data_IF_081952387938
#
_entry.id   IF_081952387938
#
_cell.length_a   1.000
_cell.length_b   1.000
_cell.length_c   1.000
_cell.angle_alpha   90.00
_cell.angle_beta   90.00
_cell.angle_gamma   90.00
#
_symmetry.space_group_name_H-M   'P 1'
#
loop_
_entity.id
_entity.type
_entity.pdbx_description
1 polymer ?
#
# COMPACT_ATOMS: atom_id res chain seq x y z
N UNK A 1 -1.77 -16.20 -25.29
CA UNK A 1 -2.38 -14.99 -24.96
C UNK A 1 -1.44 -14.70 -23.64
N UNK A 2 -0.81 -13.87 -23.22
CA UNK A 2 -0.09 -13.53 -22.28
C UNK A 2 -0.65 -13.27 -20.47
N UNK A 3 -0.37 -13.23 -20.17
CA UNK A 3 -1.77 -12.98 -18.94
C UNK A 3 -2.17 -11.38 -18.87
N UNK A 4 -1.63 -10.59 -19.26
CA UNK A 4 -2.42 -9.67 -19.20
C UNK A 4 -3.61 -9.37 -20.14
N UNK A 5 -3.22 -10.12 -21.30
CA UNK A 5 -4.31 -10.47 -22.48
C UNK A 5 -5.64 -11.81 -21.84
N UNK A 6 -5.04 -12.43 -21.53
CA UNK A 6 -6.01 -13.51 -20.65
C UNK A 6 -7.28 -13.42 -19.87
N UNK A 7 -6.64 -11.79 -19.06
CA UNK A 7 -7.93 -11.78 -18.28
C UNK A 7 -9.31 -10.81 -18.83
N UNK A 8 -9.21 -10.96 -19.99
CA UNK A 8 -10.41 -10.32 -21.53
C UNK A 8 -11.10 -11.32 -22.09
N UNK A 9 -10.86 -12.83 -21.58
CA UNK A 9 -11.69 -13.98 -21.94
C UNK A 9 -12.84 -14.21 -20.84
N UNK A 10 -13.48 -15.13 -21.52
CA UNK A 10 -14.35 -15.81 -20.55
C UNK A 10 -14.26 -16.46 -19.68
N UNK A 11 -13.19 -17.31 -19.86
CA UNK A 11 -12.77 -18.07 -18.75
C UNK A 11 -11.97 -17.36 -17.53
N UNK A 12 -11.29 -16.38 -17.26
CA UNK A 12 -10.85 -15.31 -16.74
C UNK A 12 -12.31 -14.92 -16.09
N UNK A 13 -13.51 -14.40 -16.68
CA UNK A 13 -14.56 -14.00 -15.50
C UNK A 13 -15.49 -15.13 -14.87
N UNK A 14 -15.21 -16.37 -15.77
CA UNK A 14 -15.98 -17.66 -14.96
C UNK A 14 -15.18 -17.21 -13.41
N UNK A 15 -13.76 -18.02 -13.53
CA UNK A 15 -13.35 -17.73 -12.66
C UNK A 15 -13.02 -16.89 -11.66
N UNK A 16 -13.37 -15.62 -12.05
CA UNK A 16 -13.50 -14.43 -10.88
C UNK A 16 -15.25 -14.42 -10.73
N UNK A 17 -16.02 -15.13 -11.12
CA UNK A 17 -17.60 -15.35 -10.34
C UNK A 17 -17.39 -16.50 -9.55
N UNK A 18 -16.57 -17.32 -10.28
CA UNK A 18 -16.54 -18.28 -8.42
C UNK A 18 -15.59 -18.12 -7.58
N UNK A 19 -15.15 -17.11 -7.48
CA UNK A 19 -14.14 -16.69 -6.40
C UNK A 19 -14.91 -15.34 -5.84
N UNK A 20 -15.76 -14.52 -6.59
CA UNK A 20 -17.48 -13.98 -5.70
C UNK A 20 -18.11 -14.85 -4.80
N UNK A 21 -18.29 -16.46 -5.63
CA UNK A 21 -19.64 -17.03 -5.50
C UNK A 21 -19.01 -17.43 -3.99
N UNK A 22 -17.07 -18.07 -3.73
CA UNK A 22 -16.66 -17.69 -2.16
C UNK A 22 -17.45 -16.98 -0.97
N UNK A 23 -17.50 -15.81 -1.61
CA UNK A 23 -17.37 -14.33 -0.64
C UNK A 23 -19.58 -15.06 -0.07
N UNK A 24 -19.85 -15.20 -1.35
CA UNK A 24 -21.49 -15.92 -1.28
C UNK A 24 -22.01 -16.46 -0.21
N UNK A 25 -20.79 -17.83 -0.62
CA UNK A 25 -21.34 -18.78 0.36
C UNK A 25 -20.72 -18.14 1.82
N UNK A 26 -19.84 -17.68 2.17
CA UNK A 26 -19.26 -17.53 3.16
C UNK A 26 -20.12 -16.39 4.02
N UNK A 27 -21.30 -15.72 3.18
CA UNK A 27 -21.80 -14.63 4.09
C UNK A 27 -23.66 -15.90 3.97
N UNK A 28 -23.93 -16.90 3.02
CA UNK A 28 -24.44 -17.86 3.53
C UNK A 28 -24.49 -18.87 4.96
N UNK A 29 -22.86 -18.74 5.46
CA UNK A 29 -22.30 -19.72 6.30
C UNK A 29 -22.18 -21.18 5.82
N UNK A 30 -21.79 -21.28 4.23
CA UNK A 30 -22.00 -22.83 3.52
C UNK A 30 -20.48 -22.82 3.94
N UNK A 31 -19.79 -22.89 4.51
CA UNK A 31 -18.17 -22.98 4.55
C UNK A 31 -17.89 -24.22 4.48
N UNK A 32 -18.34 -25.61 3.94
CA UNK A 32 -18.04 -26.46 3.77
C UNK A 32 -17.83 -26.63 1.76
N UNK A 33 -19.09 -25.55 1.30
CA UNK A 33 -19.13 -25.69 0.20
C UNK A 33 -17.86 -24.52 -0.13
N UNK A 34 -17.81 -23.36 0.33
CA UNK A 34 -17.01 -22.26 0.01
C UNK A 34 -15.64 -22.91 0.22
N UNK A 35 -15.08 -24.19 1.19
CA UNK A 35 -13.86 -24.51 1.10
C UNK A 35 -13.76 -25.51 -0.31
N UNK A 36 -14.48 -26.22 -0.29
CA UNK A 36 -14.75 -27.22 -1.78
C UNK A 36 -14.55 -26.22 -3.47
N UNK A 37 -15.30 -25.27 -2.86
CA UNK A 37 -14.72 -24.20 -4.64
C UNK A 37 -13.47 -23.83 -4.06
N UNK A 38 -12.95 -23.28 -3.05
CA UNK A 38 -11.53 -22.42 -2.87
C UNK A 38 -10.45 -23.59 -3.17
N UNK A 39 -10.76 -24.81 -2.49
CA UNK A 39 -9.87 -25.93 -3.24
C UNK A 39 -9.84 -26.43 -4.74
N UNK A 40 -10.73 -26.03 -5.65
CA UNK A 40 -11.13 -26.13 -7.07
C UNK A 40 -10.34 -25.27 -7.96
N UNK A 41 -10.64 -23.76 -7.02
CA UNK A 41 -10.18 -22.78 -7.17
C UNK A 41 -8.31 -22.65 -7.74
N UNK A 42 -7.73 -23.34 -6.21
CA UNK A 42 -6.62 -23.21 -6.21
C UNK A 42 -5.68 -24.42 -6.78
N UNK A 43 -6.58 -25.53 -7.18
CA UNK A 43 -6.10 -26.45 -8.17
C UNK A 43 -5.83 -26.14 -9.40
N UNK A 44 -6.43 -25.16 -10.04
CA UNK A 44 -6.26 -24.63 -11.49
C UNK A 44 -4.91 -24.36 -11.77
N UNK A 45 -4.23 -23.89 -12.33
CA UNK A 45 -2.93 -23.12 -12.45
C UNK A 45 -2.93 -22.15 -13.89
N UNK A 46 -4.18 -21.63 -14.70
CA UNK A 46 -4.03 -20.85 -15.77
C UNK A 46 -4.54 -19.84 -15.36
N UNK A 47 -5.74 -19.33 -14.54
CA UNK A 47 -6.71 -18.07 -14.63
C UNK A 47 -6.27 -17.49 -13.19
N UNK A 48 -6.60 -16.45 -13.11
CA UNK A 48 -6.24 -15.54 -11.75
C UNK A 48 -5.20 -16.52 -10.92
N UNK A 49 -4.05 -16.32 -11.36
CA UNK A 49 -2.94 -16.94 -10.07
C UNK A 49 -2.23 -15.85 -9.10
N UNK A 50 -2.77 -14.52 -9.84
CA UNK A 50 -2.45 -13.59 -8.83
C UNK A 50 -3.68 -13.49 -7.47
N UNK A 51 -4.43 -13.83 -7.63
CA UNK A 51 -5.21 -13.94 -6.54
C UNK A 51 -5.69 -15.54 -5.14
N UNK A 52 -4.06 -16.37 -5.94
CA UNK A 52 -4.06 -17.80 -5.13
C UNK A 52 -3.83 -17.27 -3.42
N UNK A 53 -2.74 -16.06 -3.52
CA UNK A 53 -2.83 -15.92 -2.06
C UNK A 53 -4.15 -15.18 -1.31
N UNK A 54 -5.07 -14.33 -1.72
CA UNK A 54 -6.05 -14.99 -1.43
C UNK A 54 -7.29 -15.89 -1.27
N UNK A 55 -7.02 -16.87 -1.89
CA UNK A 55 -7.40 -18.14 -1.87
C UNK A 55 -6.86 -18.87 -0.55
N UNK A 56 -5.99 -18.79 -0.59
CA UNK A 56 -4.80 -19.46 0.37
C UNK A 56 -5.50 -19.10 2.29
N UNK A 57 -5.41 -18.09 1.94
CA UNK A 57 -5.85 -16.85 3.20
C UNK A 57 -7.25 -17.09 3.65
N UNK A 58 -8.67 -17.17 2.64
CA UNK A 58 -9.87 -17.21 2.89
C UNK A 58 -10.15 -18.94 3.34
N UNK A 59 -9.08 -19.85 2.56
CA UNK A 59 -9.07 -21.43 2.88
C UNK A 59 -8.89 -21.20 4.31
N UNK A 60 -7.51 -21.47 4.83
CA UNK A 60 -7.33 -21.34 6.05
C UNK A 60 -8.16 -20.71 6.91
N UNK A 61 -8.38 -19.54 6.98
CA UNK A 61 -9.66 -18.48 7.56
C UNK A 61 -10.97 -19.77 8.17
N UNK A 62 -11.51 -20.00 6.82
CA UNK A 62 -12.62 -21.32 6.55
C UNK A 62 -12.05 -22.22 7.34
N UNK A 63 -11.12 -23.52 7.47
CA UNK A 63 -11.06 -24.04 7.90
C UNK A 63 -10.66 -24.04 9.21
N UNK A 64 -9.78 -22.60 10.03
CA UNK A 64 -9.56 -22.71 11.34
C UNK A 64 -10.92 -22.25 11.73
N UNK A 65 -11.66 -20.72 11.89
CA UNK A 65 -12.15 -20.79 12.84
C UNK A 65 -13.52 -20.92 12.06
N UNK A 66 -14.26 -21.33 10.73
CA UNK A 66 -15.52 -21.91 10.98
C UNK A 66 -16.07 -23.20 10.77
N UNK A 67 -14.98 -23.93 10.26
CA UNK A 67 -14.84 -25.76 10.43
C UNK A 67 -14.01 -26.67 11.51
N UNK A 68 -13.56 -25.49 12.70
CA UNK A 68 -12.92 -25.88 13.62
C UNK A 68 -11.51 -27.40 13.40
N UNK A 69 -10.93 -27.18 11.94
CA UNK A 69 -9.95 -27.94 11.68
C UNK A 69 -8.52 -27.08 11.61
N UNK A 70 -7.73 -26.91 12.56
CA UNK A 70 -6.53 -26.36 12.51
C UNK A 70 -5.70 -26.96 11.88
N UNK A 71 -5.48 -28.13 12.11
CA UNK A 71 -4.44 -28.92 11.39
C UNK A 71 -4.49 -29.17 10.12
N UNK A 72 -5.76 -29.25 9.50
CA UNK A 72 -5.85 -28.59 7.85
C UNK A 72 -5.75 -27.40 7.23
N UNK A 73 -5.92 -26.60 8.04
CA UNK A 73 -5.29 -25.24 8.19
C UNK A 73 -3.94 -24.96 7.73
N UNK A 74 -3.11 -26.36 8.90
CA UNK A 74 -1.95 -25.62 9.30
C UNK A 74 -1.11 -26.03 7.87
N UNK A 75 -1.64 -27.66 7.25
CA UNK A 75 -1.29 -28.03 5.74
C UNK A 75 -1.27 -26.80 4.56
N UNK A 76 -2.49 -26.41 4.68
CA UNK A 76 -3.17 -26.09 3.39
C UNK A 76 -2.11 -24.44 3.94
N UNK A 77 -1.43 -23.51 5.00
CA UNK A 77 -0.65 -22.83 5.05
C UNK A 77 0.64 -23.12 4.33
N UNK A 78 0.96 -24.67 4.74
CA UNK A 78 2.39 -25.14 4.01
C UNK A 78 2.52 -25.02 2.81
N UNK A 79 1.59 -25.07 1.98
CA UNK A 79 1.15 -25.26 0.74
C UNK A 79 1.43 -23.73 0.24
N UNK A 80 0.61 -22.88 0.78
CA UNK A 80 0.48 -21.94 0.36
C UNK A 80 2.33 -21.27 0.42
N UNK A 81 3.20 -21.56 1.49
CA UNK A 81 4.33 -21.00 2.19
C UNK A 81 4.87 -21.47 0.65
N UNK A 82 4.91 -22.25 0.02
CA UNK A 82 5.14 -23.22 -1.20
C UNK A 82 5.29 -22.85 -2.68
N UNK A 83 4.12 -22.18 -2.48
CA UNK A 83 3.33 -21.85 -3.86
C UNK A 83 3.78 -19.82 -4.12
N UNK A 84 4.22 -20.19 -5.14
CA UNK A 84 5.57 -18.66 -6.14
C UNK A 84 4.28 -17.98 -6.07
N UNK A 85 3.42 -17.91 -6.51
CA UNK A 85 1.94 -16.85 -6.70
C UNK A 85 1.30 -16.01 -5.33
N UNK A 86 2.05 -16.80 -4.18
CA UNK A 86 1.11 -16.34 -2.90
C UNK A 86 2.41 -15.22 -3.02
N UNK A 87 2.25 -14.06 -2.92
CA UNK A 87 2.78 -12.53 -2.49
C UNK A 87 3.05 -12.15 -1.27
N UNK A 88 3.89 -11.60 -1.16
CA UNK A 88 4.30 -11.00 0.45
C UNK A 88 2.96 -10.50 1.21
N UNK A 89 2.53 -9.91 1.06
CA UNK A 89 1.33 -9.20 1.31
C UNK A 89 0.33 -10.93 2.32
N UNK A 90 -0.26 -11.69 1.34
CA UNK A 90 -0.58 -12.83 1.49
C UNK A 90 0.24 -13.90 2.78
N UNK A 91 1.02 -13.57 1.81
CA UNK A 91 2.46 -14.64 2.61
C UNK A 91 2.79 -14.37 4.21
N UNK A 92 2.62 -12.76 4.60
CA UNK A 92 2.73 -12.33 5.57
C UNK A 92 1.31 -12.59 6.58
N UNK A 93 0.29 -12.43 6.20
CA UNK A 93 -1.09 -13.14 6.45
C UNK A 93 -1.02 -14.48 7.20
N UNK A 94 -0.79 -15.12 6.16
CA UNK A 94 -1.00 -16.75 6.64
C UNK A 94 0.07 -17.13 7.51
N UNK A 95 1.47 -16.48 7.47
CA UNK A 95 2.63 -16.78 8.47
C UNK A 95 2.11 -16.32 9.79
N UNK A 96 1.48 -14.87 9.81
CA UNK A 96 0.61 -14.55 11.19
C UNK A 96 -0.14 -15.70 12.09
N UNK A 97 -0.96 -16.16 10.55
CA UNK A 97 -1.52 -17.18 11.15
C UNK A 97 -1.40 -18.53 11.77
N UNK A 98 -0.45 -19.02 11.00
CA UNK A 98 0.99 -19.99 11.57
C UNK A 98 1.47 -19.89 12.95
N UNK A 99 1.40 -18.63 13.42
CA UNK A 99 2.60 -18.58 14.69
C UNK A 99 1.21 -18.54 15.30
N UNK A 100 -0.05 -18.47 15.48
CA UNK A 100 -0.77 -18.47 16.29
C UNK A 100 -1.10 -20.30 16.57
N UNK A 101 -1.17 -20.78 15.37
CA UNK A 101 -1.40 -22.52 15.24
C UNK A 101 0.07 -23.40 15.44
N UNK A 102 1.04 -22.62 15.30
CA UNK A 102 2.22 -23.51 16.00
C UNK A 102 2.64 -23.21 17.34
N UNK A 103 1.94 -22.65 17.84
CA UNK A 103 2.27 -21.70 19.71
C UNK A 103 2.05 -23.47 20.63
N UNK A 104 1.58 -24.56 19.50
CA UNK A 104 1.70 -26.05 20.55
C UNK A 104 2.72 -26.68 20.39
N UNK A 105 3.03 -26.65 19.09
CA UNK A 105 4.13 -26.95 18.33
C UNK A 105 5.50 -26.85 19.27
N UNK A 106 6.32 -28.37 19.08
CA UNK A 106 7.95 -28.37 19.72
C UNK A 106 8.73 -26.82 19.46
N UNK A 107 9.54 -26.16 19.62
CA UNK A 107 10.32 -25.16 19.54
C UNK A 107 10.96 -25.90 18.48
N UNK A 108 11.48 -27.00 18.60
CA UNK A 108 12.32 -27.72 17.64
C UNK A 108 11.80 -27.81 16.51
N UNK A 109 10.64 -27.57 16.21
CA UNK A 109 9.85 -28.36 14.83
C UNK A 109 10.40 -26.90 13.90
N UNK A 110 10.69 -27.35 12.73
CA UNK A 110 11.46 -27.01 11.81
C UNK A 110 10.14 -25.87 11.20
N UNK A 111 8.73 -26.06 11.32
CA UNK A 111 8.21 -24.92 10.45
C UNK A 111 8.08 -23.95 11.37
N UNK A 112 7.88 -24.45 12.59
CA UNK A 112 7.35 -23.68 13.52
C UNK A 112 9.05 -22.38 13.61
N UNK A 113 10.05 -22.72 12.99
CA UNK A 113 11.45 -22.31 13.22
C UNK A 113 11.32 -21.26 11.87
N UNK A 114 11.01 -21.83 10.44
CA UNK A 114 10.46 -21.67 9.69
C UNK A 114 9.71 -20.06 9.76
N UNK A 115 8.40 -20.12 10.18
CA UNK A 115 7.56 -19.72 10.30
C UNK A 115 7.64 -17.99 11.34
N UNK A 116 8.88 -18.52 12.41
CA UNK A 116 9.30 -17.48 13.31
C UNK A 116 10.02 -16.33 12.54
N UNK A 117 11.09 -16.76 11.60
CA UNK A 117 12.26 -16.11 10.74
C UNK A 117 11.03 -15.47 9.63
N UNK A 118 10.42 -15.98 8.99
CA UNK A 118 10.07 -15.36 7.64
C UNK A 118 8.77 -14.44 8.42
N UNK A 119 7.68 -14.44 9.66
CA UNK A 119 7.25 -13.59 9.70
C UNK A 119 7.80 -11.97 10.32
N UNK A 120 9.25 -12.05 10.70
CA UNK A 120 9.71 -11.38 11.38
C UNK A 120 9.78 -10.11 10.43
N UNK A 121 9.69 -8.91 11.03
CA UNK A 121 9.49 -7.69 10.76
C UNK A 121 10.17 -6.58 11.34
N UNK A 122 10.58 -5.50 11.07
CA UNK A 122 10.85 -4.28 11.79
C UNK A 122 9.49 -4.22 12.30
N UNK A 123 9.08 -3.15 13.69
CA UNK A 123 8.13 -2.79 14.38
C UNK A 123 8.92 -1.67 13.59
N UNK A 124 7.82 -0.49 13.34
CA UNK A 124 8.08 0.86 12.81
C UNK A 124 7.78 1.39 14.43
N UNK A 125 8.18 2.38 14.49
CA UNK A 125 8.38 3.35 15.71
C UNK A 125 7.10 4.18 15.78
N UNK A 126 6.22 3.81 16.81
CA UNK A 126 4.89 4.78 17.45
C UNK A 126 5.23 6.48 18.32
N UNK A 127 4.60 7.08 17.36
CA UNK A 127 4.45 8.18 18.15
C UNK A 127 2.52 8.36 18.63
N UNK A 128 2.51 9.16 19.52
CA UNK A 128 1.40 9.29 20.52
C UNK A 128 0.88 11.14 20.11
N UNK A 129 -0.23 11.44 19.39
CA UNK A 129 -0.88 12.91 19.32
C UNK A 129 -1.85 12.92 20.03
N UNK A 130 -2.47 13.94 20.74
CA UNK A 130 -3.90 13.94 21.42
C UNK A 130 -4.58 15.09 20.17
N UNK A 131 -6.11 14.83 20.08
CA UNK A 131 -6.87 15.25 19.27
C UNK A 131 -7.96 15.83 19.63
N UNK A 132 -8.28 16.86 20.05
CA UNK A 132 -9.88 17.06 20.80
C UNK A 132 -11.02 16.50 20.12
N UNK A 133 -11.64 15.93 20.38
CA UNK A 133 -13.27 15.12 19.55
C UNK A 133 -13.97 16.64 19.53
N UNK A 134 -14.66 16.64 18.17
CA UNK A 134 -15.77 17.36 17.80
C UNK A 134 -17.15 17.19 18.95
N UNK A 135 -17.61 17.38 19.65
CA UNK A 135 -18.94 17.32 20.20
C UNK A 135 -20.47 16.97 19.64
N UNK A 136 -20.01 17.28 18.23
CA UNK A 136 -21.15 16.81 17.45
C UNK A 136 -20.80 15.88 16.48
N UNK A 137 -21.81 14.48 16.84
CA UNK A 137 -21.55 13.71 15.66
C UNK A 137 -22.23 14.26 14.33
N UNK A 138 -20.76 14.03 13.70
CA UNK A 138 -21.72 14.90 12.20
C UNK A 138 -22.19 13.13 11.14
N UNK A 139 -23.13 13.34 10.81
CA UNK A 139 -23.76 12.37 10.10
C UNK A 139 -22.64 11.91 8.89
N UNK A 140 -22.26 10.11 9.26
CA UNK A 140 -21.58 9.87 8.36
C UNK A 140 -19.73 10.35 8.08
N UNK A 141 -19.77 11.09 9.42
CA UNK A 141 -17.89 11.22 9.47
C UNK A 141 -17.82 10.42 11.05
N UNK A 142 -16.89 9.75 11.59
CA UNK A 142 -16.74 9.71 12.77
C UNK A 142 -15.12 9.80 13.01
N UNK A 143 -14.78 10.21 14.29
CA UNK A 143 -13.36 10.28 14.20
C UNK A 143 -12.98 11.80 14.17
N UNK A 144 -13.88 12.69 14.30
CA UNK A 144 -13.59 13.81 13.42
C UNK A 144 -13.01 14.88 14.96
N UNK A 145 -12.11 15.90 14.64
CA UNK A 145 -11.23 16.70 15.37
C UNK A 145 -11.82 17.88 15.14
N UNK A 146 -11.39 19.03 16.19
CA UNK A 146 -10.96 20.77 16.26
C UNK A 146 -9.94 21.03 16.18
N UNK A 147 -9.45 21.49 14.66
CA UNK A 147 -8.16 22.34 14.92
C UNK A 147 -7.49 23.04 15.71
N UNK A 148 -6.58 23.03 16.19
CA UNK A 148 -4.86 24.11 17.27
C UNK A 148 -5.53 25.31 16.47
N UNK A 149 -5.50 25.66 15.95
CA UNK A 149 -5.58 27.12 15.00
C UNK A 149 -7.20 28.15 15.48
N UNK A 150 -8.49 27.20 15.35
CA UNK A 150 -9.93 27.51 15.86
C UNK A 150 -9.61 27.72 17.45
N UNK A 151 -9.11 27.32 18.47
CA UNK A 151 -8.58 27.99 19.73
C UNK A 151 -8.18 29.23 19.88
N UNK A 152 -7.75 30.36 18.79
CA UNK A 152 -6.41 31.37 18.79
C UNK A 152 -7.50 32.24 18.11
N UNK A 153 -8.33 32.10 17.20
CA UNK A 153 -9.11 33.07 16.58
C UNK A 153 -10.45 33.10 17.46
N UNK A 154 -10.96 34.44 17.88
CA UNK A 154 -11.79 35.28 18.74
C UNK A 154 -13.31 35.11 17.71
N UNK A 155 -13.49 34.25 16.91
CA UNK A 155 -14.54 33.60 16.27
C UNK A 155 -15.13 32.78 15.89
N UNK A 156 -16.46 32.46 16.62
CA UNK A 156 -17.34 31.28 16.18
C UNK A 156 -16.82 29.90 15.44
N UNK A 157 -15.99 30.04 14.63
CA UNK A 157 -15.71 29.57 13.68
C UNK A 157 -14.56 27.97 14.01
N UNK A 158 -15.68 26.90 14.28
CA UNK A 158 -14.98 25.65 14.50
C UNK A 158 -14.24 24.80 13.45
N UNK A 159 -13.03 24.82 13.18
CA UNK A 159 -12.65 24.56 11.80
C UNK A 159 -12.36 22.65 11.95
N UNK A 160 -13.04 21.91 11.56
CA UNK A 160 -13.03 20.84 11.68
C UNK A 160 -12.49 19.80 10.42
N UNK A 161 -11.36 18.80 11.29
CA UNK A 161 -10.66 17.92 10.73
C UNK A 161 -10.91 16.23 10.81
N UNK A 162 -10.13 15.52 9.83
CA UNK A 162 -10.44 14.12 9.95
C UNK A 162 -8.43 14.24 10.69
N UNK A 163 -8.54 12.21 11.01
CA UNK A 163 -7.42 12.23 11.46
C UNK A 163 -6.43 11.95 10.96
N UNK A 164 -6.10 12.72 9.61
CA UNK A 164 -5.29 12.59 8.84
C UNK A 164 -4.43 14.23 8.78
N UNK A 165 -5.60 14.86 8.62
CA UNK A 165 -5.65 16.29 8.64
C UNK A 165 -4.92 17.12 10.01
N UNK A 166 -5.55 16.73 11.21
CA UNK A 166 -4.72 16.91 12.48
C UNK A 166 -3.40 16.73 12.44
N UNK A 167 -2.95 15.19 12.19
CA UNK A 167 -2.14 15.11 11.75
C UNK A 167 -0.92 15.58 11.07
N UNK A 168 -1.10 15.90 9.68
CA UNK A 168 -0.55 17.45 9.13
C UNK A 168 -0.21 18.72 9.92
N UNK A 169 -1.47 19.07 10.75
CA UNK A 169 -1.09 20.13 11.95
C UNK A 169 0.16 19.76 12.29
N UNK A 170 -0.30 18.56 13.19
CA UNK A 170 1.00 18.22 14.29
C UNK A 170 2.35 18.90 13.48
N UNK A 171 2.28 18.05 11.93
CA UNK A 171 3.64 17.93 11.86
C UNK A 171 4.26 19.17 11.64
N UNK A 172 3.29 19.53 10.78
CA UNK A 172 3.87 21.53 10.65
C UNK A 172 4.83 22.30 11.63
N UNK A 173 3.60 21.60 13.36
CA UNK A 173 4.03 22.24 14.61
C UNK A 173 5.68 21.71 14.89
N UNK A 174 5.53 20.70 14.14
CA UNK A 174 7.17 19.84 14.57
C UNK A 174 8.18 20.14 13.24
N UNK A 175 8.31 21.33 12.21
CA UNK A 175 9.11 21.52 11.35
C UNK A 175 9.12 21.09 10.18
N UNK A 176 8.13 20.28 9.60
CA UNK A 176 7.57 19.95 8.25
C UNK A 176 6.31 21.02 7.89
N UNK A 177 6.93 22.20 7.00
CA UNK A 177 5.83 22.89 6.76
C UNK A 177 5.04 22.48 5.70
N UNK A 178 5.62 21.61 4.95
CA UNK A 178 4.85 21.27 4.17
C UNK A 178 4.22 19.36 4.65
N UNK A 179 3.53 19.26 3.97
CA UNK A 179 3.03 17.50 3.89
C UNK A 179 1.94 17.44 3.05
N UNK A 180 1.03 16.00 2.66
CA UNK A 180 0.26 15.40 1.90
C UNK A 180 0.02 14.39 2.34
N UNK A 181 -1.37 14.60 2.10
CA UNK A 181 -2.14 13.12 2.60
C UNK A 181 -2.62 12.64 0.72
N UNK A 182 -1.99 11.63 0.62
CA UNK A 182 -2.24 11.24 -0.77
C UNK A 182 -1.69 9.70 -0.92
N UNK A 183 -1.88 9.18 0.36
CA UNK A 183 -1.62 7.03 0.38
C UNK A 183 -0.77 6.84 -0.77
N UNK A 184 -0.89 5.95 -1.37
CA UNK A 184 -0.12 4.92 -2.53
C UNK A 184 -0.08 6.39 -3.42
N UNK A 185 -1.07 7.31 -3.73
CA UNK A 185 -1.26 7.60 -5.11
C UNK A 185 -0.41 8.62 -4.88
N UNK A 186 0.55 9.28 -4.25
CA UNK A 186 1.67 10.08 -4.26
C UNK A 186 2.95 9.27 -4.77
N UNK A 187 3.32 8.31 -4.09
CA UNK A 187 4.21 7.57 -4.51
C UNK A 187 4.20 6.86 -6.01
N UNK A 188 2.67 6.52 -6.30
CA UNK A 188 2.64 5.88 -7.41
C UNK A 188 2.62 7.34 -8.66
N UNK A 189 2.40 8.55 -8.32
CA UNK A 189 2.86 9.40 -9.29
C UNK A 189 4.05 10.13 -9.52
N UNK A 190 5.07 9.94 -7.76
CA UNK A 190 6.56 9.77 -8.03
C UNK A 190 6.74 9.09 -8.85
N UNK A 191 6.62 8.17 -8.72
CA UNK A 191 7.13 6.79 -9.58
C UNK A 191 6.85 7.39 -11.23
N UNK A 192 5.82 7.54 -11.68
CA UNK A 192 5.50 7.59 -12.65
C UNK A 192 5.70 8.68 -13.28
N UNK A 193 6.50 9.65 -12.80
CA UNK A 193 6.93 11.48 -13.08
C UNK A 193 8.56 10.93 -13.29
N UNK A 194 9.17 9.68 -12.56
CA UNK A 194 10.54 10.00 -12.49
C UNK A 194 10.46 8.50 -13.88
N UNK A 195 9.92 7.95 -14.24
CA UNK A 195 9.70 6.53 -14.86
C UNK A 195 8.71 6.64 -16.12
N UNK A 196 8.44 8.17 -16.47
CA UNK A 196 7.28 8.13 -17.81
C UNK A 196 7.89 7.47 -19.04
N UNK A 197 9.04 7.96 -19.52
CA UNK A 197 9.40 6.64 -20.96
C UNK A 197 9.55 5.41 -20.70
N UNK A 198 9.43 5.06 -19.96
CA UNK A 198 9.94 3.74 -19.52
C UNK A 198 8.69 2.78 -19.89
N UNK A 199 7.20 3.46 -18.58
CA UNK A 199 6.18 2.93 -18.31
C UNK A 199 5.38 3.19 -20.08
N UNK A 200 5.31 4.28 -20.26
CA UNK A 200 4.63 4.43 -21.73
C UNK A 200 5.35 4.51 -22.83
N UNK A 201 6.68 3.28 -22.83
CA UNK A 201 7.44 2.57 -24.16
C UNK A 201 6.05 1.79 -25.08
N UNK A 202 6.07 2.56 -25.77
CA UNK A 202 5.28 2.23 -27.20
C UNK A 202 5.76 1.13 -28.12
N UNK A 203 6.97 0.97 -27.80
CA UNK A 203 7.78 -0.54 -28.50
C UNK A 203 7.46 -1.97 -28.61
N UNK A 204 6.82 -1.87 -26.94
CA UNK A 204 5.79 -3.16 -26.25
C UNK A 204 4.98 -3.87 -27.31
N UNK A 205 5.19 -4.77 -28.14
CA UNK A 205 3.55 -5.78 -28.13
C UNK A 205 2.57 -5.80 -27.03
N UNK A 206 1.50 -5.23 -27.87
CA UNK A 206 0.16 -5.73 -27.29
C UNK A 206 -0.16 -4.59 -25.86
N UNK A 207 0.66 -3.82 -25.05
CA UNK A 207 0.37 -3.36 -24.06
C UNK A 207 -0.70 -1.94 -24.46
N UNK A 208 -0.45 -1.37 -25.60
CA UNK A 208 -1.15 -0.42 -25.52
C UNK A 208 -1.74 -0.70 -26.66
N UNK A 209 -3.15 -0.91 -26.86
CA UNK A 209 -4.30 -1.25 -27.95
C UNK A 209 -5.65 -0.02 -28.30
N UNK A 210 -5.27 0.74 -27.46
CA UNK A 210 -6.11 2.03 -28.47
C UNK A 210 -5.85 3.36 -27.50
N UNK A 211 -6.06 4.89 -28.12
CA UNK A 211 -5.54 5.52 -27.62
C UNK A 211 -5.53 6.26 -26.55
N UNK A 212 -6.69 5.40 -25.69
CA UNK A 212 -7.23 6.27 -24.18
C UNK A 212 -6.42 5.10 -23.29
N UNK A 213 -6.04 4.64 -23.03
CA UNK A 213 -4.78 3.82 -21.77
C UNK A 213 -4.51 4.84 -20.98
N UNK A 214 -4.87 4.73 -19.98
CA UNK A 214 -3.97 5.85 -19.05
C UNK A 214 -2.33 5.13 -18.71
N UNK A 215 -2.80 3.74 -18.79
CA UNK A 215 -1.00 2.68 -18.69
C UNK A 215 -1.36 1.74 -19.68
N UNK A 216 -0.01 1.05 -19.77
CA UNK A 216 0.31 -0.55 -20.37
C UNK A 216 -0.74 -1.62 -19.44
N UNK A 217 -1.06 -2.51 -20.26
CA UNK A 217 -2.23 -3.21 -19.94
C UNK A 217 -1.68 -4.46 -18.94
N UNK A 218 -0.01 -4.52 -19.04
CA UNK A 218 0.82 -5.31 -18.69
C UNK A 218 1.56 -4.90 -17.39
N UNK A 219 1.95 -3.59 -16.58
CA UNK A 219 1.41 -2.85 -15.74
C UNK A 219 1.11 -3.82 -14.37
N UNK A 220 -0.01 -4.40 -14.29
CA UNK A 220 -0.37 -5.24 -13.05
C UNK A 220 0.20 -6.99 -13.13
N UNK A 221 1.21 -6.42 -13.45
CA UNK A 221 1.54 -8.37 -13.94
C UNK A 221 3.35 -8.64 -13.95
N UNK A 222 3.69 -9.58 -13.28
CA UNK A 222 5.04 -9.75 -13.63
C UNK A 222 5.79 -9.28 -15.00
N UNK A 223 5.40 -9.69 -15.78
CA UNK A 223 5.45 -9.46 -17.47
C UNK A 223 5.98 -7.63 -17.32
N UNK A 224 5.49 -6.93 -17.00
CA UNK A 224 5.57 -5.11 -17.03
C UNK A 224 7.13 -5.03 -16.42
N UNK A 225 7.72 -5.78 -15.29
CA UNK A 225 9.16 -5.46 -15.17
C UNK A 225 10.08 -6.15 -15.99
N UNK A 226 9.98 -7.90 -16.41
CA UNK A 226 10.76 -8.44 -17.38
C UNK A 226 10.24 -7.80 -18.70
N UNK A 227 9.75 -7.42 -19.27
CA UNK A 227 9.60 -6.65 -20.58
C UNK A 227 10.87 -5.97 -20.71
N UNK A 228 10.41 -5.09 -19.52
CA UNK A 228 11.59 -3.72 -19.70
C UNK A 228 12.69 -3.98 -18.29
N UNK A 229 13.00 -4.84 -18.07
CA UNK A 229 14.40 -5.02 -17.10
C UNK A 229 15.28 -4.46 -17.56
N UNK A 230 16.08 -4.38 -18.40
CA UNK A 230 17.14 -3.75 -18.82
C UNK A 230 16.98 -2.09 -18.89
N UNK A 231 16.15 -1.53 -19.42
CA UNK A 231 15.83 -0.22 -18.79
C UNK A 231 15.62 0.27 -17.73
N UNK A 232 14.69 -0.13 -16.62
CA UNK A 232 14.02 -0.32 -15.47
C UNK A 232 15.50 -0.44 -14.63
N UNK A 233 16.36 -1.23 -14.64
CA UNK A 233 17.51 -1.50 -14.05
C UNK A 233 18.82 -0.32 -14.81
N UNK A 234 19.32 0.04 -15.78
CA UNK A 234 19.33 0.89 -16.22
C UNK A 234 19.15 2.22 -15.72
N UNK A 235 17.95 2.36 -15.86
CA UNK A 235 17.46 3.56 -14.87
C UNK A 235 17.63 3.90 -13.35
N UNK A 236 17.57 2.94 -12.80
CA UNK A 236 17.82 2.97 -11.64
C UNK A 236 19.07 3.52 -10.70
N UNK A 237 19.69 2.33 -11.71
CA UNK A 237 21.40 3.17 -11.67
C UNK A 237 22.14 4.41 -11.65
N UNK A 238 20.99 5.34 -13.07
CA UNK A 238 21.35 6.87 -13.16
C UNK A 238 20.63 7.05 -12.15
N UNK A 239 19.50 6.98 -11.49
CA UNK A 239 18.90 7.07 -10.54
C UNK A 239 19.78 7.81 -9.20
N UNK A 240 19.94 6.22 -8.80
CA UNK A 240 21.12 5.84 -7.65
C UNK A 240 22.10 7.06 -7.49
N UNK A 241 22.62 7.64 -8.40
CA UNK A 241 24.14 8.70 -8.70
C UNK A 241 23.30 9.97 -8.73
N UNK A 242 22.21 10.13 -9.38
CA UNK A 242 21.68 11.22 -9.59
C UNK A 242 21.91 12.34 -8.47
N UNK A 243 21.60 14.21 -8.41
CA UNK A 243 21.91 14.73 -7.49
C UNK A 243 20.32 14.84 -7.42
N UNK A 244 19.93 16.01 -6.54
CA UNK A 244 18.88 16.51 -5.93
C UNK A 244 18.44 17.28 -7.16
N UNK A 245 19.29 17.85 -7.91
CA UNK A 245 18.92 18.63 -9.01
C UNK A 245 18.52 18.17 -10.20
N UNK A 246 19.40 17.02 -10.54
CA UNK A 246 19.12 16.12 -11.66
C UNK A 246 17.37 15.28 -11.48
N UNK A 247 17.10 15.10 -10.22
CA UNK A 247 15.81 14.61 -9.78
C UNK A 247 14.94 15.53 -10.32
N UNK A 248 15.29 17.05 -10.09
CA UNK A 248 14.29 17.95 -9.94
C UNK A 248 14.01 18.24 -11.85
N UNK A 249 14.95 17.82 -12.17
CA UNK A 249 14.79 18.29 -14.04
C UNK A 249 14.37 17.05 -14.50
N UNK A 250 14.01 16.23 -13.70
CA UNK A 250 13.44 14.92 -14.61
C UNK A 250 11.91 15.07 -13.94
N UNK A 251 11.74 15.17 -13.10
CA UNK A 251 10.57 15.54 -12.44
C UNK A 251 9.58 16.91 -13.74
N UNK A 252 10.96 17.88 -13.54
CA UNK A 252 10.06 18.98 -14.43
C UNK A 252 9.94 18.63 -15.57
N UNK A 253 10.83 18.03 -16.78
CA UNK A 253 11.12 17.73 -18.01
C UNK A 253 9.60 17.12 -18.30
N UNK A 254 9.47 16.11 -17.69
CA UNK A 254 8.04 15.47 -17.08
C UNK A 254 6.78 15.95 -17.13
N UNK A 255 6.84 16.45 -16.04
CA UNK A 255 5.60 17.82 -15.46
C UNK A 255 5.70 18.83 -17.02
N UNK A 256 6.49 19.32 -17.28
CA UNK A 256 6.14 20.57 -18.64
C UNK A 256 6.08 19.85 -20.09
N UNK A 257 5.95 18.79 -20.22
CA UNK A 257 5.77 17.63 -21.50
C UNK A 257 4.65 17.06 -21.25
N UNK A 258 3.82 16.79 -19.94
CA UNK A 258 2.79 15.36 -19.72
C UNK A 258 2.00 16.31 -18.36
N UNK A 259 1.98 17.22 -18.34
CA UNK A 259 0.91 17.87 -17.56
C UNK A 259 -0.89 17.78 -17.76
N UNK A 260 -1.21 17.20 -16.93
CA UNK A 260 -2.67 17.21 -17.09
C UNK A 260 -3.36 16.06 -18.20
N UNK A 261 -2.05 15.28 -18.62
CA UNK A 261 -2.32 13.78 -19.23
C UNK A 261 -3.12 12.80 -18.51
N UNK A 262 -3.90 12.14 -18.84
CA UNK A 262 -4.69 10.80 -17.66
C UNK A 262 -3.74 9.89 -17.68
N UNK A 263 -3.47 9.35 -17.06
CA UNK A 263 -1.51 8.65 -16.37
C UNK A 263 -1.89 8.32 -15.16
N UNK A 264 -0.98 7.63 -14.63
CA UNK A 264 -0.33 7.12 -13.67
C UNK A 264 -0.34 8.21 -12.50
N UNK A 265 -0.28 9.35 -12.87
CA UNK A 265 0.17 10.37 -12.25
C UNK A 265 -1.52 11.43 -12.11
N UNK A 266 -1.69 11.23 -11.00
CA UNK A 266 -2.68 12.53 -9.68
C UNK A 266 -2.00 13.84 -9.69
N UNK A 267 -2.24 14.40 -11.10
CA UNK A 267 -1.68 16.00 -11.15
C UNK A 267 -2.37 17.23 -10.05
N UNK A 268 -3.89 16.77 -9.49
CA UNK A 268 -4.32 17.71 -8.85
C UNK A 268 -3.65 16.99 -7.59
N UNK A 269 -2.75 16.25 -6.92
CA UNK A 269 -2.10 15.89 -5.88
C UNK A 269 -1.23 16.98 -5.52
N UNK A 270 -0.51 17.45 -6.37
CA UNK A 270 0.52 18.52 -6.26
C UNK A 270 0.25 19.71 -6.24
N UNK A 271 0.28 20.79 -5.80
CA UNK A 271 0.05 22.13 -5.73
C UNK A 271 0.71 22.87 -6.94
N UNK A 272 1.89 22.66 -7.28
CA UNK A 272 2.93 22.78 -8.47
C UNK A 272 3.78 22.11 -8.57
N UNK A 273 4.90 22.26 -9.54
CA UNK A 273 6.27 21.64 -9.65
C UNK A 273 6.95 21.91 -8.43
N UNK A 274 6.74 22.79 -7.95
CA UNK A 274 8.07 23.67 -6.82
C UNK A 274 7.69 22.67 -5.68
N UNK A 275 6.56 22.66 -5.24
CA UNK A 275 6.47 21.49 -4.28
C UNK A 275 6.33 20.14 -4.53
N UNK A 276 6.09 19.57 -5.85
CA UNK A 276 6.80 18.54 -6.29
C UNK A 276 8.56 18.15 -6.30
N UNK A 277 8.92 19.14 -6.44
CA UNK A 277 10.62 19.26 -6.69
C UNK A 277 10.90 18.80 -5.25
N UNK A 278 10.30 20.09 -4.45
CA UNK A 278 10.93 20.17 -3.10
C UNK A 278 10.83 18.60 -2.17
N UNK A 279 9.90 17.48 -2.85
CA UNK A 279 9.23 16.55 -2.21
C UNK A 279 10.75 15.53 -2.46
N UNK A 280 10.83 15.55 -3.91
CA UNK A 280 11.87 14.63 -4.63
C UNK A 280 13.23 15.07 -3.72
N UNK A 281 13.49 15.90 -3.86
CA UNK A 281 14.73 16.65 -3.47
C UNK A 281 14.73 16.18 -1.83
N UNK A 282 13.95 16.25 -0.84
CA UNK A 282 13.91 16.01 0.28
C UNK A 282 14.13 14.29 1.02
N UNK A 283 13.01 13.30 -0.31
CA UNK A 283 13.15 11.53 -0.52
C UNK A 283 14.49 11.54 -0.64
N UNK A 284 15.02 12.13 -1.62
CA UNK A 284 16.43 11.85 -1.93
C UNK A 284 16.44 10.47 -3.21
N UNK A 285 17.66 10.55 -3.83
CA UNK A 285 17.99 9.31 -4.85
C UNK A 285 17.55 8.01 -4.24
N UNK A 286 18.27 7.94 -2.98
CA UNK A 286 18.01 5.97 -2.47
C UNK A 286 16.87 5.62 -2.20
N UNK A 287 15.86 6.78 -1.57
CA UNK A 287 14.52 6.10 -0.84
C UNK A 287 13.22 6.50 -2.19
N UNK A 288 13.86 7.16 -3.54
CA UNK A 288 13.12 6.81 -4.30
C UNK A 288 13.19 5.89 -5.54
N UNK A 289 14.49 5.68 -5.54
CA UNK A 289 14.87 4.39 -6.18
C UNK A 289 14.18 2.71 -5.78
N UNK A 290 14.20 2.39 -4.41
CA UNK A 290 14.13 1.78 -3.60
C UNK A 290 12.46 1.70 -3.96
N UNK A 291 11.37 2.89 -3.43
CA UNK A 291 10.27 2.56 -3.88
C UNK A 291 10.03 2.35 -5.29
N UNK A 292 10.45 3.09 -6.66
CA UNK A 292 10.48 2.70 -7.88
C UNK A 292 10.32 1.31 -8.40
N UNK A 293 12.07 0.52 -8.09
CA UNK A 293 12.17 -0.78 -7.90
C UNK A 293 10.82 -1.72 -7.43
N UNK A 294 10.53 -0.98 -6.12
CA UNK A 294 9.39 -2.34 -5.58
C UNK A 294 8.10 -2.06 -6.53
N UNK A 295 7.97 -0.77 -6.96
CA UNK A 295 6.43 -0.74 -7.89
C UNK A 295 6.84 -1.27 -9.14
N UNK A 296 7.85 -1.10 -9.39
CA UNK A 296 7.89 -1.77 -10.81
C UNK A 296 8.44 -3.68 -10.99
N UNK A 297 8.91 -3.90 -10.26
CA UNK A 297 8.63 -5.14 -10.05
C UNK A 297 7.33 -5.69 -9.63
N UNK A 298 6.26 -4.91 -8.75
CA UNK A 298 5.29 -5.71 -8.00
C UNK A 298 4.26 -4.84 -7.70
N UNK A 299 4.29 -3.84 -9.00
CA UNK A 299 3.07 -2.57 -8.49
C UNK A 299 1.61 -3.29 -8.31
N UNK A 300 0.84 -4.83 -8.92
CA UNK A 300 0.13 -4.75 -8.29
C UNK A 300 -0.57 -5.05 -7.02
N UNK A 301 0.52 -5.25 -6.28
CA UNK A 301 0.13 -5.78 -4.30
C UNK A 301 1.17 -5.15 -4.01
N UNK A 302 1.89 -4.15 -4.54
CA UNK A 302 2.56 -2.68 -3.77
C UNK A 302 1.79 -1.54 -3.63
N UNK A 303 1.64 -0.77 -4.98
CA UNK A 303 0.40 0.05 -4.75
C UNK A 303 -0.49 0.40 -3.43
N UNK A 304 -0.58 -0.56 -2.47
CA UNK A 304 -1.67 -0.29 -1.79
C UNK A 304 -0.92 -0.32 -0.34
N UNK A 305 -1.28 -0.25 0.88
CA UNK A 305 -0.88 0.24 1.83
C UNK A 305 0.42 0.51 2.18
N UNK A 306 0.30 1.80 1.08
CA UNK A 306 1.62 3.01 1.09
C UNK A 306 1.23 3.32 2.54
N UNK A 307 2.00 4.46 3.28
CA UNK A 307 2.09 5.11 4.17
C UNK A 307 0.41 6.55 3.77
N UNK A 308 0.24 7.08 4.74
CA UNK A 308 -1.08 7.68 4.67
C UNK A 308 -0.54 9.05 4.28
N UNK A 309 0.48 9.70 4.95
CA UNK A 309 1.13 10.74 4.83
C UNK A 309 2.73 10.92 4.61
N UNK A 310 3.32 12.20 3.87
CA UNK A 310 4.69 12.22 4.01
C UNK A 310 4.68 13.70 3.76
N UNK A 311 5.55 14.53 4.98
CA UNK A 311 5.77 15.44 5.40
C UNK A 311 7.24 15.97 5.82
N UNK A 312 7.73 17.03 4.86
CA UNK A 312 8.78 17.63 5.07
C UNK A 312 9.24 18.78 4.97
N UNK A 313 10.50 18.92 5.15
CA UNK A 313 10.97 20.78 5.30
C UNK A 313 12.09 20.90 3.92
N UNK A 314 11.59 21.34 2.82
CA UNK A 314 12.33 22.30 1.89
C UNK A 314 13.97 22.59 2.28
N UNK A 315 13.78 23.47 3.28
CA UNK A 315 15.08 24.08 3.87
C UNK A 315 15.82 23.07 4.67
N UNK A 316 15.90 22.34 5.12
CA UNK A 316 16.36 21.90 6.01
C UNK A 316 16.75 19.94 5.12
N UNK A 317 15.82 19.82 4.28
CA UNK A 317 15.94 18.91 3.53
C UNK A 317 15.11 17.60 3.93
N UNK A 318 14.76 17.77 5.47
CA UNK A 318 14.08 16.81 5.90
C UNK A 318 12.67 15.86 5.29
N UNK A 319 12.35 14.69 5.56
CA UNK A 319 11.26 14.29 5.23
C UNK A 319 11.00 13.11 6.30
N UNK A 320 9.32 12.57 6.39
CA UNK A 320 9.28 11.74 7.17
C UNK A 320 7.89 10.96 6.52
N UNK A 321 7.64 9.74 6.55
CA UNK A 321 6.52 9.09 5.97
C UNK A 321 5.92 8.29 6.99
N UNK A 322 4.92 8.82 7.17
CA UNK A 322 3.52 8.88 8.64
C UNK A 322 2.42 7.83 7.43
N UNK A 323 2.08 6.62 8.83
CA UNK A 323 1.10 6.18 8.42
C UNK A 323 0.44 6.57 9.77
N UNK A 324 -0.96 6.96 9.85
CA UNK A 324 -1.92 7.55 10.66
C UNK A 324 -2.71 6.43 10.94
N UNK A 325 -3.03 6.29 12.43
CA UNK A 325 -4.32 5.21 12.56
C UNK A 325 -4.98 6.14 14.11
N UNK A 326 -6.69 6.14 14.22
CA UNK A 326 -7.22 6.67 14.34
C UNK A 326 -7.82 5.60 15.66
N UNK A 327 -8.44 6.09 16.73
CA UNK A 327 -8.52 5.08 17.71
C UNK A 327 -9.34 3.92 17.36
N UNK A 328 -8.57 3.00 17.55
CA UNK A 328 -9.02 1.92 17.57
C UNK A 328 -8.83 0.93 16.29
N UNK A 329 -7.95 1.72 15.38
CA UNK A 329 -7.49 1.44 14.21
C UNK A 329 -6.36 0.30 14.26
N UNK A 330 -6.04 -0.45 13.13
CA UNK A 330 -4.70 -1.74 13.28
C UNK A 330 -4.38 -1.18 11.78
N UNK A 331 -3.23 -1.73 11.87
CA UNK A 331 -1.86 -1.84 10.67
C UNK A 331 -2.45 -3.21 9.88
N UNK A 332 -3.19 -3.12 8.93
CA UNK A 332 -2.59 -3.92 7.81
C UNK A 332 -1.62 -4.81 7.55
N UNK A 333 -1.35 -5.88 7.51
CA UNK A 333 -0.53 -6.74 6.64
C UNK A 333 0.71 -5.71 5.93
N UNK A 334 -0.71 -4.93 4.74
CA UNK A 334 -0.01 -4.40 3.61
C UNK A 334 1.35 -2.99 3.84
N UNK A 335 0.04 -2.65 5.12
CA UNK A 335 0.98 -1.21 5.99
C UNK A 335 2.39 -1.72 6.58
N UNK A 336 2.09 -2.88 7.42
CA UNK A 336 3.30 -3.19 7.99
C UNK A 336 4.12 -3.90 7.14
N UNK A 337 4.51 -4.79 6.25
CA UNK A 337 5.18 -4.44 4.82
C UNK A 337 5.86 -3.86 4.32
N UNK A 338 5.45 -2.42 4.12
CA UNK A 338 5.59 -0.87 3.51
C UNK A 338 6.33 -0.32 4.65
N UNK A 339 5.89 -0.37 5.72
CA UNK A 339 6.79 0.35 6.93
C UNK A 339 8.10 -0.51 7.31
N UNK A 340 8.03 -1.52 7.36
CA UNK A 340 9.41 -2.40 7.60
C UNK A 340 10.37 -2.55 6.03
N UNK A 341 9.51 -2.20 4.93
CA UNK A 341 10.36 -1.75 3.92
C UNK A 341 11.14 -0.74 3.74
N UNK A 342 10.37 0.57 4.60
CA UNK A 342 10.96 1.68 3.89
C UNK A 342 11.94 2.15 5.12
N UNK A 343 11.79 1.38 6.42
CA UNK A 343 12.78 1.48 7.64
C UNK A 343 14.22 1.03 6.89
N UNK A 344 13.90 -0.65 6.59
CA UNK A 344 15.08 -1.32 5.83
C UNK A 344 15.90 -0.23 5.13
N UNK A 345 15.11 0.49 3.94
CA UNK A 345 15.72 1.93 3.11
C UNK A 345 15.91 2.76 3.57
N UNK A 346 15.99 2.82 5.07
CA UNK A 346 16.70 4.00 5.75
C UNK A 346 15.77 5.48 5.59
N UNK A 347 14.37 4.87 5.42
CA UNK A 347 13.94 6.51 5.25
C UNK A 347 13.05 6.42 6.84
N UNK A 348 12.81 7.47 7.06
CA UNK A 348 12.30 8.14 8.71
C UNK A 348 10.69 7.84 8.52
N UNK A 349 10.78 6.64 8.47
CA UNK A 349 8.97 6.22 8.65
C UNK A 349 8.43 5.96 10.09
N UNK A 350 7.05 6.01 10.76
CA UNK A 350 6.58 5.86 11.79
C UNK A 350 4.98 6.06 11.30
N UNK A 351 4.30 5.46 12.59
CA UNK A 351 3.23 5.12 12.84
C UNK A 351 2.62 5.90 13.92
N UNK A 352 1.63 7.50 13.81
CA UNK A 352 1.44 8.41 14.37
C UNK A 352 -0.28 7.75 15.00
N UNK A 353 -0.32 7.48 16.35
CA UNK A 353 -1.15 7.14 16.72
C UNK A 353 -2.18 8.44 17.59
N UNK A 354 -3.48 8.76 16.88
CA UNK A 354 -4.34 9.76 17.67
C UNK A 354 -5.33 9.10 18.12
N UNK A 355 -5.19 9.62 19.93
CA UNK A 355 -5.87 9.81 21.18
C UNK A 355 -6.47 10.94 20.86
N UNK A 356 -8.22 10.35 20.76
CA UNK A 356 -9.14 10.81 21.42
C UNK A 356 -9.33 11.78 22.64
N UNK A 357 -8.92 13.44 23.00
CA UNK A 357 -9.14 14.04 24.96
C UNK A 357 -11.16 14.53 24.05
N UNK A 358 -11.38 14.21 25.11
CA UNK A 358 -12.70 14.98 25.64
C UNK A 358 -12.73 15.94 25.57
N UNK A 359 -13.40 16.93 24.62
CA UNK A 359 -13.81 18.53 24.78
C UNK A 359 -14.63 18.63 25.64
N UNK A 360 -13.74 19.53 26.91
CA UNK A 360 -14.78 20.15 27.99
C UNK A 360 -15.49 21.11 27.09
N UNK A 361 -17.40 20.50 27.48
CA UNK A 361 -18.12 21.32 27.07
C UNK A 361 -17.83 22.58 27.20
N UNK A 362 -17.82 23.61 26.17
CA UNK A 362 -17.58 25.12 25.84
C UNK A 362 -19.04 25.59 26.42
N UNK A 363 -18.92 26.09 27.68
CA UNK A 363 -20.16 26.80 28.07
C UNK A 363 -20.56 27.22 26.99
N UNK A 364 -22.39 27.33 27.31
CA UNK A 364 -23.09 27.44 26.27
C UNK A 364 -23.24 29.42 26.44
#
# INVERSE_FOLDING_TARGET
LPVFLKRYTPYHVYIRCMTQGVEILQRLRQYKEAVSLLRMLLHQNVFCQDYKGRWYDRLALNLEQHLKKPQEALEEIQNALSDKNVRKGHRYTLLIRALRLTKSLDDEDDFKKLVLREADVIEAPKVIIKGRLCPRSILGRRHVFISSSSVCSNEDEVTILNVEQLTLEHYKEDGYPEGIHGEGSTFISLYALLFWDIIYDGSIPDVFICPYQTHPLDLNTDLFFLNREKQITSHLEALKNASNEDLKEIVKTTWENHHGKASLVSWDRFVDLEYVQGLVACLGSHILCGICERLAKDFRFTRSGVPDLVVWNPETLKVKIVEVKGPGDKLSSKQILWLDYLIKLGADAEVCLVEAVASKKLRK
#
